data_IF_804065610568
#
_entry.id   IF_804065610568
#
_cell.length_a   1.000
_cell.length_b   1.000
_cell.length_c   1.000
_cell.angle_alpha   90.00
_cell.angle_beta   90.00
_cell.angle_gamma   90.00
#
_symmetry.space_group_name_H-M   'P 1'
#
loop_
_entity.id
_entity.type
_entity.pdbx_description
1 polymer ?
#
# COMPACT_ATOMS: atom_id res chain seq x y z
N UNK A 1 -27.16 -4.68 -16.41
CA UNK A 1 -25.70 -4.49 -16.97
C UNK A 1 -26.27 -3.02 -18.09
N UNK A 2 -25.94 -2.33 -17.93
CA UNK A 2 -25.93 -1.21 -18.99
C UNK A 2 -24.52 -0.88 -19.67
N UNK A 3 -24.59 -0.58 -20.93
CA UNK A 3 -23.55 -0.40 -21.41
C UNK A 3 -22.67 0.90 -20.61
N UNK A 4 -23.29 1.57 -20.09
CA UNK A 4 -22.89 2.61 -19.17
C UNK A 4 -22.57 2.33 -17.70
N UNK A 5 -22.59 1.14 -17.14
CA UNK A 5 -22.37 -0.08 -15.99
C UNK A 5 -21.07 -0.53 -16.65
N UNK A 6 -21.01 -1.09 -17.88
CA UNK A 6 -19.59 -1.95 -18.33
C UNK A 6 -18.61 -0.79 -18.74
N UNK A 7 -19.10 0.73 -19.34
CA UNK A 7 -17.78 1.52 -19.32
C UNK A 7 -17.39 1.91 -18.39
N UNK A 8 -18.63 2.42 -17.08
CA UNK A 8 -17.18 2.51 -15.60
C UNK A 8 -17.01 1.62 -15.27
N UNK A 9 -16.98 0.60 -15.47
CA UNK A 9 -16.41 -0.65 -15.15
C UNK A 9 -15.00 -1.34 -16.01
N UNK A 10 -14.67 -0.95 -17.19
CA UNK A 10 -13.82 -0.71 -18.42
C UNK A 10 -12.74 0.46 -17.63
N UNK A 11 -13.71 1.45 -17.09
CA UNK A 11 -12.59 2.61 -16.70
C UNK A 11 -11.96 2.87 -15.15
N UNK A 12 -12.67 1.57 -14.11
CA UNK A 12 -12.26 1.18 -13.12
C UNK A 12 -11.27 0.40 -13.46
N UNK A 13 -10.58 -0.63 -14.12
CA UNK A 13 -9.75 -1.18 -14.78
C UNK A 13 -8.67 -0.59 -15.63
N UNK A 14 -8.94 0.96 -15.89
CA UNK A 14 -7.91 1.92 -16.52
C UNK A 14 -6.71 2.21 -14.59
N UNK A 15 -6.72 1.40 -14.01
CA UNK A 15 -6.10 1.29 -12.98
C UNK A 15 -4.48 0.71 -13.63
N UNK A 16 -3.95 0.56 -14.45
CA UNK A 16 -3.37 0.37 -15.48
C UNK A 16 -2.03 -0.70 -14.56
N UNK A 17 -1.28 -1.23 -15.04
CA UNK A 17 -0.06 -1.72 -14.51
C UNK A 17 0.82 -0.28 -14.52
N UNK A 18 1.11 1.07 -14.79
CA UNK A 18 1.74 2.26 -14.73
C UNK A 18 1.35 2.49 -13.25
N UNK A 19 0.29 2.66 -12.88
CA UNK A 19 -0.30 3.31 -11.50
C UNK A 19 0.67 2.49 -10.29
N UNK A 20 0.42 1.41 -10.71
CA UNK A 20 1.27 -0.05 -9.82
C UNK A 20 2.24 0.00 -9.81
N UNK A 21 3.79 0.75 -10.62
CA UNK A 21 4.64 0.63 -11.01
C UNK A 21 5.12 1.74 -9.79
N UNK A 22 4.26 3.07 -10.55
CA UNK A 22 4.30 4.15 -9.63
C UNK A 22 4.15 4.07 -8.40
N UNK A 23 3.43 3.19 -7.74
CA UNK A 23 3.26 2.96 -5.95
C UNK A 23 4.10 2.08 -5.43
N UNK A 24 4.88 1.02 -6.29
CA UNK A 24 6.23 0.35 -6.05
C UNK A 24 6.96 1.52 -5.63
N UNK A 25 7.03 2.31 -7.06
CA UNK A 25 8.29 2.96 -6.59
C UNK A 25 8.21 3.79 -5.31
N UNK A 26 7.43 4.27 -4.96
CA UNK A 26 6.96 5.03 -3.53
C UNK A 26 7.38 4.12 -2.33
N UNK A 27 6.77 2.91 -2.88
CA UNK A 27 7.01 2.09 -1.36
C UNK A 27 8.23 1.47 -1.19
N UNK A 28 8.98 1.45 -1.93
CA UNK A 28 10.84 1.06 -1.91
C UNK A 28 11.12 2.02 -1.43
N UNK A 29 10.87 3.60 -1.18
CA UNK A 29 11.33 4.43 -0.35
C UNK A 29 10.69 4.42 1.17
N UNK A 30 9.65 3.87 1.48
CA UNK A 30 8.83 4.22 2.76
C UNK A 30 9.75 3.19 4.18
N UNK A 31 10.40 1.84 3.24
CA UNK A 31 11.25 1.01 4.44
C UNK A 31 13.02 1.76 4.75
N UNK A 32 13.33 3.08 4.15
CA UNK A 32 14.56 2.94 3.74
C UNK A 32 15.31 4.33 5.11
N UNK A 33 14.06 4.79 5.44
CA UNK A 33 14.41 5.78 7.02
C UNK A 33 13.12 6.38 7.16
N UNK A 34 12.94 6.40 8.28
CA UNK A 34 11.64 7.48 9.18
C UNK A 34 11.01 8.60 7.85
N UNK A 35 12.29 9.74 7.68
CA UNK A 35 12.12 10.80 7.49
C UNK A 35 12.51 10.96 5.91
N UNK A 36 12.95 9.75 5.08
CA UNK A 36 13.27 9.94 3.87
C UNK A 36 12.48 10.77 2.63
N UNK A 37 11.30 10.49 2.45
CA UNK A 37 10.50 11.51 2.05
C UNK A 37 10.55 12.50 1.93
N UNK A 38 10.57 13.30 3.20
CA UNK A 38 10.56 14.77 3.92
C UNK A 38 11.74 15.05 3.04
N UNK A 39 13.17 14.46 3.85
CA UNK A 39 14.40 14.98 3.23
C UNK A 39 14.47 14.93 1.89
N UNK A 40 13.71 13.69 1.05
CA UNK A 40 13.86 14.02 -0.52
C UNK A 40 13.17 14.97 -1.25
N UNK A 41 11.63 15.59 -0.55
CA UNK A 41 10.97 16.52 -0.97
C UNK A 41 11.74 17.89 -1.02
N UNK A 42 12.77 17.72 0.33
CA UNK A 42 13.48 18.98 0.43
C UNK A 42 14.69 19.25 -0.92
N UNK A 43 15.22 18.11 -1.28
CA UNK A 43 15.93 17.95 -2.13
C UNK A 43 15.72 18.40 -3.32
N UNK A 44 14.38 17.96 -3.93
CA UNK A 44 13.86 18.29 -4.98
C UNK A 44 12.84 20.05 -4.93
N UNK A 45 13.27 20.37 -4.04
CA UNK A 45 12.56 21.54 -4.07
C UNK A 45 13.42 22.94 -4.66
N UNK A 46 14.93 22.52 -4.47
CA UNK A 46 15.84 23.08 -5.48
C UNK A 46 15.94 23.09 -7.14
N UNK A 47 14.60 23.39 -7.38
CA UNK A 47 14.39 23.31 -8.93
C UNK A 47 15.57 23.34 -10.18
N UNK A 48 15.86 24.61 -9.64
CA UNK A 48 17.11 25.37 -10.51
C UNK A 48 18.42 24.49 -10.08
N UNK A 49 18.85 24.23 -9.22
CA UNK A 49 19.87 23.29 -9.01
C UNK A 49 19.40 22.00 -9.68
N UNK A 50 18.57 21.18 -10.17
CA UNK A 50 18.49 19.80 -10.10
C UNK A 50 18.75 20.12 -11.62
N UNK A 51 17.91 21.67 -12.53
CA UNK A 51 17.77 21.49 -13.75
C UNK A 51 19.05 21.60 -14.57
N UNK A 52 19.93 22.31 -13.44
CA UNK A 52 21.24 22.34 -14.29
C UNK A 52 21.96 21.05 -13.90
N UNK A 53 21.82 20.02 -12.75
CA UNK A 53 22.59 18.92 -12.85
C UNK A 53 21.92 17.84 -13.93
N UNK A 54 20.74 18.18 -14.19
CA UNK A 54 20.19 16.76 -14.69
C UNK A 54 20.18 16.89 -16.17
N UNK A 55 20.37 18.48 -16.56
CA UNK A 55 20.20 18.93 -17.80
C UNK A 55 18.24 18.79 -18.29
N UNK A 56 17.75 18.48 -17.30
CA UNK A 56 16.22 18.73 -17.49
C UNK A 56 15.01 20.21 -16.83
N UNK A 57 14.14 20.83 -18.23
CA UNK A 57 13.66 21.90 -17.84
C UNK A 57 13.18 22.34 -16.72
N UNK A 58 13.66 22.81 -15.75
CA UNK A 58 13.15 23.41 -14.56
C UNK A 58 11.42 23.02 -14.41
N UNK A 59 10.30 23.58 -15.62
CA UNK A 59 9.38 23.21 -15.38
C UNK A 59 8.95 21.90 -15.34
N UNK A 60 10.00 21.32 -15.49
CA UNK A 60 9.42 19.31 -15.22
C UNK A 60 9.67 19.03 -13.98
N UNK A 61 10.89 19.72 -13.30
CA UNK A 61 11.61 18.89 -12.18
C UNK A 61 10.54 20.10 -10.90
N UNK A 62 9.56 21.54 -11.48
CA UNK A 62 8.52 21.97 -10.42
C UNK A 62 7.48 21.22 -10.57
N UNK A 63 7.63 20.74 -11.45
CA UNK A 63 6.00 19.19 -11.39
C UNK A 63 6.29 18.11 -10.52
N UNK A 64 7.80 17.26 -9.97
CA UNK A 64 8.33 16.64 -9.36
C UNK A 64 7.44 16.57 -8.09
N UNK A 65 7.58 17.92 -7.10
CA UNK A 65 7.62 17.56 -5.71
C UNK A 65 5.96 17.19 -5.79
N UNK A 66 4.81 17.98 -6.81
CA UNK A 66 3.34 17.50 -6.43
C UNK A 66 2.92 16.33 -7.15
N UNK A 67 3.78 15.92 -7.89
CA UNK A 67 3.45 14.86 -8.19
C UNK A 67 4.35 13.40 -7.55
N UNK A 68 5.41 13.70 -6.65
CA UNK A 68 5.42 12.57 -5.59
C UNK A 68 4.66 12.56 -4.10
N UNK A 69 4.34 14.11 -3.99
CA UNK A 69 3.59 14.20 -2.86
C UNK A 69 2.37 13.58 -3.13
N UNK A 70 1.62 13.85 -3.81
CA UNK A 70 0.17 13.16 -4.51
C UNK A 70 0.39 11.52 -4.78
N UNK A 71 1.20 10.97 -4.75
CA UNK A 71 1.77 9.50 -4.56
C UNK A 71 2.03 9.04 -3.40
N UNK A 72 2.84 9.53 -2.55
CA UNK A 72 2.86 9.53 -0.98
C UNK A 72 1.38 9.38 -0.49
N UNK A 73 0.65 10.63 -0.82
CA UNK A 73 -1.20 10.31 -0.05
C UNK A 73 -1.14 8.91 -0.49
N UNK A 74 -1.42 8.59 -1.96
CA UNK A 74 -2.09 7.44 -2.32
C UNK A 74 -1.67 6.25 -1.87
N UNK A 75 -0.39 6.11 -1.47
CA UNK A 75 0.50 4.88 -0.56
C UNK A 75 -0.23 4.95 0.26
N UNK A 76 -0.51 6.55 1.21
CA UNK A 76 -0.54 6.53 2.59
C UNK A 76 -2.66 5.99 2.57
N UNK A 77 -3.22 6.57 1.61
CA UNK A 77 -4.44 6.03 1.79
C UNK A 77 -4.42 4.46 1.42
N UNK A 78 -3.73 3.72 0.49
CA UNK A 78 -3.63 2.33 0.25
C UNK A 78 -3.45 1.43 1.51
N UNK A 79 -2.38 1.44 2.39
CA UNK A 79 -1.80 1.01 2.74
C UNK A 79 -2.35 1.39 4.37
N UNK A 80 -2.55 2.87 4.47
CA UNK A 80 -3.27 2.66 5.72
C UNK A 80 -4.75 2.25 5.75
N UNK A 81 -5.28 2.45 4.82
CA UNK A 81 -6.46 1.18 4.50
C UNK A 81 -6.53 -0.41 5.13
N UNK A 82 -5.28 -0.23 4.90
CA UNK A 82 -4.87 -1.83 5.16
C UNK A 82 -4.50 -1.80 7.19
N UNK A 83 -5.72 -1.24 7.32
CA UNK A 83 -5.24 -1.54 8.86
C UNK A 83 -6.24 -3.08 8.48
N UNK A 84 -5.53 -4.03 9.50
CA UNK A 84 -6.04 -5.53 9.33
C UNK A 84 -7.30 -5.56 10.50
N UNK A 85 -8.39 -5.42 9.56
CA UNK A 85 -9.36 -6.41 10.30
C UNK A 85 -8.99 -7.72 10.68
N UNK A 86 -9.14 -7.20 11.83
CA UNK A 86 -8.93 -8.87 12.45
C UNK A 86 -9.53 -9.68 12.20
N UNK A 87 -10.12 -10.08 11.03
CA UNK A 87 -10.95 -11.38 11.14
C UNK A 87 -10.25 -12.90 10.54
N UNK A 88 -9.44 -13.12 11.76
CA UNK A 88 -8.92 -14.00 12.03
C UNK A 88 -10.34 -15.24 12.39
N UNK A 89 -10.85 -15.51 11.42
CA UNK A 89 -11.60 -16.82 10.71
C UNK A 89 -11.03 -17.37 11.23
N UNK A 90 -10.58 -18.07 12.58
CA UNK A 90 -10.40 -19.24 13.67
C UNK A 90 -10.84 -20.31 12.43
N UNK A 91 -10.30 -20.92 11.87
CA UNK A 91 -10.30 -22.35 10.68
C UNK A 91 -10.06 -23.07 11.90
N UNK A 92 -11.53 -23.49 12.38
CA UNK A 92 -12.12 -24.27 13.89
C UNK A 92 -12.10 -25.51 12.64
N UNK A 93 -10.58 -26.44 12.86
CA UNK A 93 -10.30 -27.73 12.06
C UNK A 93 -11.00 -28.61 13.01
N UNK A 94 -11.70 -29.61 12.15
CA UNK A 94 -12.76 -30.47 13.32
C UNK A 94 -12.08 -31.47 13.76
N UNK A 95 -12.61 -32.15 14.58
CA UNK A 95 -12.81 -33.47 14.94
C UNK A 95 -10.90 -34.39 15.92
N UNK A 96 -11.14 -33.79 16.76
CA UNK A 96 -9.98 -34.78 17.35
C UNK A 96 -11.18 -35.68 18.67
N UNK A 97 -11.83 -36.62 18.08
CA UNK A 97 -12.47 -37.35 18.88
C UNK A 97 -11.58 -38.43 20.14
N UNK A 98 -11.93 -37.84 21.45
CA UNK A 98 -10.68 -38.92 22.07
C UNK A 98 -11.89 -39.04 23.17
N UNK A 99 -11.78 -40.37 23.54
CA UNK A 99 -13.09 -40.67 24.47
C UNK A 99 -12.51 -40.99 25.87
N UNK A 100 -12.89 -39.90 26.60
CA UNK A 100 -12.85 -39.72 28.13
C UNK A 100 -13.79 -41.08 28.43
N UNK A 101 -12.64 -42.16 28.87
CA UNK A 101 -13.04 -43.71 29.98
C UNK A 101 -13.63 -43.42 31.44
N UNK A 102 -14.66 -43.61 31.57
CA UNK A 102 -14.86 -43.46 32.40
C UNK A 102 -14.44 -44.54 33.69
N UNK A 103 -13.42 -44.46 34.88
CA UNK A 103 -13.05 -45.10 36.04
C UNK A 103 -14.02 -44.68 37.34
N UNK A 104 -14.56 -44.95 38.01
CA UNK A 104 -15.20 -45.42 39.40
C UNK A 104 -14.11 -46.16 40.10
N UNK A 105 -14.13 -45.52 41.59
CA UNK A 105 -13.05 -45.97 42.25
C UNK A 105 -12.60 -44.97 43.11
N UNK A 106 -13.69 -44.40 44.51
CA UNK A 106 -14.05 -45.21 45.55
C UNK A 106 -12.73 -45.75 46.30
N UNK A 107 -12.60 -44.91 47.90
CA UNK A 107 -12.00 -44.88 48.93
C UNK A 107 -10.40 -44.46 49.10
N UNK A 108 -10.53 -43.14 50.26
CA UNK A 108 -10.30 -43.85 51.44
C UNK A 108 -11.04 -42.56 52.29
#
# INVERSE_FOLDING_TARGET
MTFVELWESMQADKKGPTEDRKISVIRSGIGIRENFWEDFLSVINNSEGLSELLDVPTTKISEWHERISKALEQVKKIDGEQQPKNNVKLLKSGDFNMPEKDTVGENE
#
